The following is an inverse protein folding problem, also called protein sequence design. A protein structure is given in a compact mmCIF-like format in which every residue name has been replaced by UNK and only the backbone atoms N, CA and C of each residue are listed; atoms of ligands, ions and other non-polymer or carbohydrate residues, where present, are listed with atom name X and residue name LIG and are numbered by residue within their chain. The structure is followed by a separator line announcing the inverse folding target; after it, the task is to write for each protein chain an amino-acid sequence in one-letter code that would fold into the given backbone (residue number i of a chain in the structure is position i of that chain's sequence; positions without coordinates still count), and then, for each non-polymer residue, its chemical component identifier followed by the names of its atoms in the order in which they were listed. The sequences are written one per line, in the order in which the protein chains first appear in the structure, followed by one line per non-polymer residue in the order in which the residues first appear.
data_IF_520052180507
#
_entry.id   IF_520052180507
#
_cell.length_a   1.000
_cell.length_b   1.000
_cell.length_c   1.000
_cell.angle_alpha   90.00
_cell.angle_beta   90.00
_cell.angle_gamma   90.00
#
_symmetry.space_group_name_H-M   'P 1'
#
loop_
_entity.id
_entity.type
_entity.pdbx_description
1 polymer ?
#
# COMPACT_ATOMS: atom_id res chain seq x y z
N UNK A 1 12.67 8.74 -0.57
CA UNK A 1 12.28 10.05 -1.46
C UNK A 1 11.41 11.34 -0.86
N UNK A 2 11.18 11.93 -1.21
CA UNK A 2 10.90 13.49 -0.53
C UNK A 2 9.07 13.34 -0.70
N UNK A 3 8.74 12.79 -1.29
CA UNK A 3 6.95 12.57 -1.59
C UNK A 3 6.87 11.05 -0.48
N UNK A 4 7.79 10.10 -0.32
CA UNK A 4 7.57 9.34 0.40
C UNK A 4 7.60 9.92 2.12
N UNK A 5 8.86 11.16 2.77
CA UNK A 5 9.30 11.69 3.75
C UNK A 5 7.94 12.32 3.97
N UNK A 6 7.34 12.49 2.97
CA UNK A 6 6.11 14.01 3.43
C UNK A 6 5.01 13.23 3.48
N UNK A 7 4.08 12.09 2.90
CA UNK A 7 3.42 11.01 3.50
C UNK A 7 3.25 10.57 4.30
N UNK A 8 4.70 9.98 4.85
CA UNK A 8 5.36 9.24 6.44
C UNK A 8 4.92 10.27 7.66
N UNK A 9 5.73 11.81 7.19
CA UNK A 9 5.42 13.01 8.04
C UNK A 9 3.73 13.68 8.51
N UNK A 10 2.71 13.46 7.41
CA UNK A 10 2.04 13.58 7.21
C UNK A 10 0.65 12.46 7.95
N UNK A 11 1.39 11.25 7.97
CA UNK A 11 0.35 10.29 8.48
C UNK A 11 0.75 10.26 10.18
N UNK A 12 2.11 10.62 10.33
CA UNK A 12 2.10 10.32 11.64
C UNK A 12 1.97 11.86 12.71
N UNK A 13 1.69 12.56 11.54
CA UNK A 13 1.17 13.66 12.79
C UNK A 13 -0.88 13.50 12.07
N UNK A 14 -1.07 12.92 12.02
CA UNK A 14 -2.55 12.67 11.83
C UNK A 14 -3.13 13.75 11.30
N UNK A 15 -2.48 13.75 10.01
CA UNK A 15 -3.09 15.11 9.06
C UNK A 15 -4.55 14.17 8.31
N UNK A 16 -5.50 15.58 8.69
CA UNK A 16 -6.80 14.48 8.39
C UNK A 16 -7.21 14.28 6.70
N UNK A 17 -6.59 15.06 5.44
CA UNK A 17 -6.27 15.08 4.98
C UNK A 17 -6.10 13.51 3.92
N UNK A 18 -4.63 13.27 4.71
CA UNK A 18 -3.64 11.69 4.09
C UNK A 18 -4.91 11.10 4.71
N UNK A 19 -5.15 11.07 6.16
CA UNK A 19 -5.82 9.83 6.97
C UNK A 19 -7.07 9.44 5.95
N UNK A 20 -7.74 10.80 5.02
CA UNK A 20 -8.94 10.19 4.58
C UNK A 20 -8.70 9.69 3.12
N UNK A 21 -7.59 9.67 2.91
CA UNK A 21 -7.50 8.86 1.48
C UNK A 21 -6.64 7.46 2.45
N UNK A 22 -5.08 7.10 2.83
CA UNK A 22 -4.39 6.41 3.36
C UNK A 22 -5.02 5.28 4.34
N UNK A 23 -6.26 6.23 5.32
CA UNK A 23 -6.17 5.79 6.68
C UNK A 23 -5.29 6.17 7.58
N UNK A 24 -5.68 5.70 9.02
CA UNK A 24 -5.11 6.34 9.97
C UNK A 24 -4.48 4.61 10.79
N UNK A 25 -2.99 4.69 11.22
CA UNK A 25 -2.03 3.83 11.50
C UNK A 25 -1.00 4.07 12.55
N UNK A 26 -0.96 2.76 13.49
CA UNK A 26 -0.66 3.05 14.78
C UNK A 26 1.17 2.45 14.92
N UNK A 27 1.65 2.08 13.40
CA UNK A 27 3.35 2.25 13.18
C UNK A 27 3.50 2.32 11.58
N UNK A 28 4.36 2.95 11.45
CA UNK A 28 4.79 3.32 10.00
C UNK A 28 6.21 3.12 10.00
N UNK A 29 6.78 2.72 8.48
CA UNK A 29 8.16 2.39 8.31
C UNK A 29 8.35 2.57 6.84
N UNK A 30 9.47 2.67 6.53
CA UNK A 30 10.09 2.76 5.34
C UNK A 30 11.24 2.04 4.74
N UNK A 31 11.12 1.72 3.35
CA UNK A 31 12.28 1.03 3.03
C UNK A 31 12.33 -0.53 3.33
N UNK A 32 11.24 -1.17 3.62
CA UNK A 32 11.06 -2.50 4.35
C UNK A 32 11.69 -3.26 3.24
N UNK A 33 12.40 -4.47 3.40
CA UNK A 33 12.47 -5.63 2.72
C UNK A 33 11.53 -6.23 2.58
N UNK A 34 11.19 -6.71 0.81
CA UNK A 34 10.31 -7.28 0.09
C UNK A 34 10.25 -8.14 -1.01
N UNK A 35 11.60 -9.14 -0.46
CA UNK A 35 11.90 -10.28 -1.02
C UNK A 35 12.88 -10.80 -0.37
N UNK A 36 13.00 -12.33 -0.75
CA UNK A 36 13.93 -13.37 -0.30
C UNK A 36 15.18 -12.61 0.11
N UNK A 37 15.67 -13.27 0.66
CA UNK A 37 17.08 -13.06 1.25
C UNK A 37 18.02 -12.64 -0.28
N UNK A 38 18.66 -11.88 -0.02
CA UNK A 38 19.75 -11.48 -1.76
C UNK A 38 20.54 -10.63 -1.09
N UNK A 39 21.88 -10.02 -1.82
CA UNK A 39 22.57 -8.90 -1.29
C UNK A 39 21.52 -7.76 -1.24
N UNK A 40 22.45 -6.84 -0.47
CA UNK A 40 21.28 -5.72 -0.38
C UNK A 40 20.85 -4.84 -1.58
N UNK A 41 21.90 -4.49 -2.55
CA UNK A 41 21.92 -3.93 -3.41
C UNK A 41 20.96 -4.61 -4.28
N UNK A 42 20.79 -5.62 -4.46
CA UNK A 42 19.58 -6.52 -4.95
C UNK A 42 18.18 -6.71 -4.18
N UNK A 43 17.91 -6.27 -3.06
CA UNK A 43 16.84 -6.37 -2.26
C UNK A 43 15.76 -5.55 -2.35
N UNK A 44 14.55 -6.19 -2.82
CA UNK A 44 13.25 -5.08 -3.18
C UNK A 44 13.18 -4.63 -1.94
N UNK A 45 12.38 -3.15 -2.01
CA UNK A 45 11.79 -2.63 -0.58
C UNK A 45 10.98 -2.10 -1.12
N UNK A 46 9.67 -2.24 0.03
CA UNK A 46 8.91 -1.64 -0.13
C UNK A 46 8.81 0.15 0.12
N UNK A 47 8.66 1.34 -0.35
CA UNK A 47 8.39 2.69 -0.18
C UNK A 47 7.83 2.32 1.56
N UNK A 48 6.69 2.26 1.54
CA UNK A 48 6.18 2.97 2.76
C UNK A 48 5.09 1.18 3.57
N UNK A 49 5.35 1.18 4.86
CA UNK A 49 5.06 -0.41 5.13
C UNK A 49 4.30 0.56 6.55
N UNK A 50 3.23 -0.38 6.71
CA UNK A 50 2.48 0.16 8.03
C UNK A 50 1.46 -0.98 8.74
N UNK A 51 1.27 -0.48 9.80
CA UNK A 51 0.07 -1.51 10.38
C UNK A 51 -1.11 -0.82 11.26
N UNK A 52 -2.00 -1.13 11.58
CA UNK A 52 -3.11 -0.90 12.37
C UNK A 52 -3.49 -1.82 13.71
N UNK A 53 -3.26 -1.69 14.69
CA UNK A 53 -4.08 -2.74 15.99
C UNK A 53 -5.39 -2.84 15.83
N UNK A 54 -6.10 -3.48 16.78
CA UNK A 54 -7.55 -4.02 16.47
C UNK A 54 -7.50 -3.12 18.19
N UNK A 55 -8.84 -1.98 17.76
CA UNK A 55 -9.20 -1.12 18.77
C UNK A 55 -9.45 -1.80 19.88
N UNK A 56 -8.24 -1.22 21.49
CA UNK A 56 -8.75 -2.07 22.56
C UNK A 56 -8.67 -3.34 22.87
N UNK A 57 -7.05 -3.74 21.71
CA UNK A 57 -6.75 -5.27 21.73
C UNK A 57 -5.18 -5.32 21.00
N UNK A 58 -4.55 -4.38 21.58
CA UNK A 58 -2.45 -3.53 21.57
C UNK A 58 -2.25 -5.44 21.99
N UNK A 59 -1.57 -6.05 21.50
CA UNK A 59 -0.34 -6.10 20.72
C UNK A 59 -1.33 -6.23 18.97
N UNK A 60 -2.55 -6.78 19.21
CA UNK A 60 -3.40 -7.79 17.65
C UNK A 60 -3.55 -6.73 16.70
N UNK A 61 -2.04 -7.06 15.47
CA UNK A 61 -2.52 -6.63 14.42
C UNK A 61 -3.69 -6.62 13.60
N UNK A 62 -4.15 -5.61 13.33
CA UNK A 62 -5.40 -5.93 12.24
C UNK A 62 -5.67 -5.68 10.90
N UNK A 63 -4.92 -4.55 10.50
CA UNK A 63 -4.65 -4.29 9.24
C UNK A 63 -3.04 -4.25 8.72
N UNK A 64 -2.58 -4.22 8.10
CA UNK A 64 -1.49 -3.62 6.87
C UNK A 64 -1.62 -2.50 6.19
N UNK A 65 -0.61 -1.66 5.91
CA UNK A 65 -0.55 -0.26 5.00
C UNK A 65 0.48 -1.03 4.26
N UNK A 66 0.88 -1.07 2.71
CA UNK A 66 1.51 -1.53 1.95
C UNK A 66 1.62 0.18 0.92
N UNK A 67 2.55 0.78 0.70
CA UNK A 67 2.62 1.63 -0.93
C UNK A 67 3.74 1.72 -1.50
N UNK A 68 3.76 1.55 -2.79
CA UNK A 68 5.05 1.80 -3.88
C UNK A 68 4.84 3.12 -4.49
N UNK A 69 5.65 3.80 -4.54
CA UNK A 69 5.46 5.41 -4.82
C UNK A 69 6.71 5.61 -6.32
N UNK A 70 6.39 6.61 -6.79
CA UNK A 70 6.75 6.38 -8.33
C UNK A 70 6.31 8.54 -8.22
N UNK A 71 8.23 8.73 -9.23
CA UNK A 71 7.91 10.48 -8.78
C UNK A 71 7.18 11.05 -9.93
N UNK A 72 6.79 9.99 -11.51
CA UNK A 72 6.31 10.36 -12.15
C UNK A 72 5.43 9.37 -12.80
N UNK A 73 4.51 9.88 -14.22
CA UNK A 73 3.75 8.72 -14.58
C UNK A 73 3.44 7.39 -13.73
N UNK A 74 2.96 6.51 -13.26
CA UNK A 74 2.87 4.90 -13.13
C UNK A 74 2.74 4.58 -14.26
N UNK A 75 3.41 3.24 -14.62
CA UNK A 75 3.40 1.73 -15.53
C UNK A 75 2.92 1.05 -15.43
N UNK A 76 2.63 0.27 -15.92
CA UNK A 76 2.01 -1.24 -16.53
C UNK A 76 3.08 -2.01 -14.96
N UNK A 77 4.06 -1.73 -15.23
CA UNK A 77 5.09 -2.75 -14.61
C UNK A 77 5.44 -1.81 -13.26
N UNK A 78 4.76 -0.65 -12.45
CA UNK A 78 4.29 -0.38 -11.12
C UNK A 78 3.51 -1.04 -10.73
N UNK A 79 2.37 -1.98 -11.78
CA UNK A 79 1.37 -2.20 -10.68
C UNK A 79 1.86 -3.60 -10.65
N UNK A 80 2.38 -4.55 -11.73
CA UNK A 80 2.99 -5.87 -11.39
C UNK A 80 3.75 -5.54 -9.86
N UNK A 81 4.84 -4.64 -10.01
CA UNK A 81 5.84 -4.54 -8.51
C UNK A 81 4.58 -4.38 -7.65
N UNK A 82 4.03 -3.65 -7.76
CA UNK A 82 3.29 -3.17 -6.44
C UNK A 82 2.45 -4.57 -5.78
N UNK A 83 2.06 -5.49 -6.51
CA UNK A 83 1.22 -6.36 -6.47
C UNK A 83 2.06 -7.80 -6.29
N UNK A 84 3.23 -7.92 -6.33
CA UNK A 84 4.36 -8.74 -5.87
C UNK A 84 4.55 -8.62 -4.63
N UNK A 85 4.46 -6.89 -3.69
CA UNK A 85 4.79 -6.67 -2.58
C UNK A 85 3.29 -7.00 -1.81
N UNK A 86 2.16 -6.83 -2.35
CA UNK A 86 0.93 -7.27 -1.69
C UNK A 86 0.84 -8.68 -1.47
N UNK A 87 1.88 -9.55 -2.63
CA UNK A 87 1.37 -11.20 -1.90
C UNK A 87 2.88 -11.35 -1.08
N UNK A 88 3.38 -10.59 -1.15
CA UNK A 88 4.78 -10.63 0.17
C UNK A 88 4.25 -10.23 1.31
N UNK A 89 3.47 -9.27 1.69
CA UNK A 89 2.44 -8.76 2.94
C UNK A 89 1.84 -9.83 2.91
N UNK A 90 0.72 -10.63 2.63
CA UNK A 90 0.38 -11.46 2.78
C UNK A 90 0.31 -12.66 3.20
N UNK A 91 1.58 -13.36 2.67
CA UNK A 91 2.11 -14.33 2.94
C UNK A 91 3.39 -14.32 4.36
N UNK A 92 3.79 -13.00 4.75
CA UNK A 92 4.82 -12.52 5.21
C UNK A 92 4.33 -11.95 6.87
N UNK A 93 2.80 -11.70 6.86
CA UNK A 93 2.16 -10.95 7.97
C UNK A 93 0.84 -10.56 8.05
N UNK A 94 0.13 -11.32 6.99
CA UNK A 94 -1.54 -11.73 6.76
C UNK A 94 -2.15 -13.11 6.92
N UNK A 95 -0.94 -14.29 6.82
CA UNK A 95 -1.65 -15.71 6.92
C UNK A 95 -2.16 -16.36 6.10
N UNK A 96 -1.84 -15.42 4.68
CA UNK A 96 -2.69 -15.79 3.36
C UNK A 96 -4.41 -15.13 3.20
N UNK A 97 -4.36 -14.10 4.43
CA UNK A 97 -5.63 -12.98 4.57
C UNK A 97 -5.56 -12.19 4.04
N UNK A 98 -5.80 -11.50 2.12
CA UNK A 98 -5.75 -10.58 1.87
C UNK A 98 -6.35 -9.49 2.44
N UNK A 99 -7.56 -9.80 3.19
CA UNK A 99 -8.37 -9.12 3.66
C UNK A 99 -7.79 -7.61 4.66
N UNK A 100 -6.59 -8.02 4.85
CA UNK A 100 -5.96 -7.24 5.71
C UNK A 100 -4.98 -6.19 5.29
N UNK A 101 -4.74 -6.53 3.88
CA UNK A 101 -4.14 -5.56 3.16
C UNK A 101 -4.74 -4.14 2.70
N UNK A 102 -4.53 -3.23 2.50
CA UNK A 102 -4.46 -1.67 2.05
C UNK A 102 -3.55 -1.35 1.50
N UNK A 103 -3.52 -1.63 -0.21
CA UNK A 103 -2.13 -1.05 -0.95
C UNK A 103 -2.69 0.34 -1.64
N UNK A 104 -1.12 0.54 -2.35
CA UNK A 104 -1.47 2.17 -2.51
C UNK A 104 -0.18 1.70 -3.64
N UNK A 105 -0.87 2.34 -5.01
CA UNK A 105 0.30 2.86 -5.92
C UNK A 105 0.13 4.43 -6.01
N UNK A 106 1.21 5.24 -5.52
CA UNK A 106 1.07 6.46 -5.53
C UNK A 106 1.91 6.97 -6.38
N UNK A 107 1.24 7.83 -7.09
CA UNK A 107 2.26 8.47 -8.66
C UNK A 107 1.67 9.81 -8.65
N UNK A 108 2.64 10.83 -9.80
CA UNK A 108 2.05 12.03 -10.17
C UNK A 108 0.64 11.76 -11.03
N UNK A 109 1.01 10.71 -12.21
CA UNK A 109 -0.37 10.79 -12.87
C UNK A 109 -0.46 9.18 -13.08
N UNK A 110 -1.83 9.07 -13.73
CA UNK A 110 -2.43 7.49 -14.44
C UNK A 110 -2.89 7.50 -15.20
N UNK A 111 -2.59 7.15 -16.57
CA UNK A 111 -3.16 6.55 -17.76
C UNK A 111 -4.19 6.19 -17.59
N UNK A 112 -5.09 6.01 -18.56
CA UNK A 112 -6.23 5.30 -19.08
C UNK A 112 -6.03 3.48 -18.60
N UNK A 113 -4.92 3.19 -19.87
CA UNK A 113 -4.68 1.73 -19.73
C UNK A 113 -4.13 1.12 -18.79
N UNK A 114 -3.58 1.64 -17.98
CA UNK A 114 -3.19 1.46 -16.53
C UNK A 114 -4.18 1.38 -16.03
N UNK A 115 -4.96 2.25 -15.96
CA UNK A 115 -6.48 2.07 -14.82
C UNK A 115 -7.33 0.55 -15.27
N UNK A 116 -7.27 0.35 -16.75
CA UNK A 116 -7.94 -0.69 -17.01
C UNK A 116 -7.02 -1.92 -16.74
N UNK A 117 -6.15 -2.01 -16.78
CA UNK A 117 -4.68 -3.06 -16.69
C UNK A 117 -5.07 -3.81 -15.52
N UNK A 118 -5.10 -2.83 -14.44
CA UNK A 118 -5.15 -2.59 -12.83
C UNK A 118 -6.38 -3.55 -12.99
N UNK A 119 -7.70 -2.85 -13.37
CA UNK A 119 -8.52 -3.76 -13.21
C UNK A 119 -8.80 -5.20 -13.56
N UNK A 120 -7.49 -5.74 -14.43
CA UNK A 120 -7.61 -7.31 -15.04
C UNK A 120 -6.59 -8.08 -13.74
N UNK A 121 -5.44 -6.97 -13.66
CA UNK A 121 -4.47 -8.06 -12.52
C UNK A 121 -4.76 -7.76 -11.15
N UNK A 122 -4.82 -6.42 -10.97
CA UNK A 122 -4.58 -6.40 -9.35
C UNK A 122 -6.18 -7.11 -8.53
N UNK A 123 -6.24 -8.52 -8.91
CA UNK A 123 -7.34 -8.94 -8.28
C UNK A 123 -6.83 -10.59 -7.75
N UNK A 124 -6.65 -10.57 -6.54
CA UNK A 124 -6.42 -12.41 -6.13
C UNK A 124 -7.97 -12.87 -5.25
N UNK A 125 -7.86 -13.85 -6.14
CA UNK A 125 -8.94 -14.67 -5.38
C UNK A 125 -8.01 -15.86 -4.51
N UNK A 126 -9.13 -15.77 -2.88
CA UNK A 126 -8.30 -16.72 -1.61
C UNK A 126 -9.31 -17.41 -0.85
N UNK A 127 -9.19 -18.15 -0.40
CA UNK A 127 -10.01 -18.94 0.83
C UNK A 127 -9.57 -18.63 2.53
N UNK A 128 -11.06 -18.03 2.95
CA UNK A 128 -10.81 -18.01 4.57
C UNK A 128 -11.20 -18.87 5.08
N UNK A 129 -11.11 -19.47 6.61
CA UNK A 129 -11.63 -20.28 7.05
C UNK A 129 -11.87 -21.76 6.68
N UNK A 130 -11.61 -22.71 7.39
CA UNK A 130 -11.82 -24.20 7.23
C UNK A 130 -12.77 -24.77 7.23
N UNK A 131 -14.01 -24.61 8.02
CA UNK A 131 -14.92 -25.44 7.82
C UNK A 131 -16.19 -24.10 8.44
N UNK A 132 -17.19 -23.89 7.54
CA UNK A 132 -16.63 -23.83 5.84
C UNK A 132 -15.52 -22.84 5.32
N UNK A 133 -15.19 -23.28 4.58
CA UNK A 133 -14.21 -22.65 3.73
C UNK A 133 -14.90 -21.43 2.54
N UNK A 134 -14.25 -20.09 2.84
CA UNK A 134 -15.14 -19.59 1.92
C UNK A 134 -14.10 -19.14 0.86
N UNK A 135 -14.56 -19.21 -0.09
CA UNK A 135 -13.78 -18.42 -1.14
C UNK A 135 -14.15 -16.71 -1.70
N UNK A 136 -13.03 -15.97 -1.23
CA UNK A 136 -13.23 -14.95 -1.01
C UNK A 136 -12.24 -14.04 -2.32
N UNK A 137 -12.74 -12.48 -2.81
CA UNK A 137 -11.71 -11.73 -3.79
C UNK A 137 -11.60 -10.31 -2.77
N UNK A 138 -10.07 -10.35 -3.53
CA UNK A 138 -9.64 -9.12 -3.10
C UNK A 138 -8.94 -7.95 -4.40
N UNK A 139 -9.89 -6.88 -3.57
CA UNK A 139 -9.11 -5.59 -5.15
C UNK A 139 -8.83 -4.79 -4.33
N UNK A 140 -8.10 -4.29 -3.68
CA UNK A 140 -8.03 -3.04 -2.74
C UNK A 140 -7.10 -2.67 -2.87
N UNK A 141 -6.60 -2.54 -4.14
CA UNK A 141 -5.31 -2.00 -4.75
C UNK A 141 -6.13 -0.32 -5.40
N UNK A 142 -5.10 0.98 -4.67
CA UNK A 142 -5.76 2.21 -4.69
C UNK A 142 -4.51 2.38 -5.63
N UNK A 143 -5.16 3.69 -6.50
CA UNK A 143 -4.10 4.13 -7.35
C UNK A 143 -4.53 5.66 -6.61
N UNK A 144 -3.28 6.28 -6.54
CA UNK A 144 -3.38 8.15 -5.95
C UNK A 144 -2.51 8.97 -6.15
N UNK A 145 -2.97 9.84 -6.98
CA UNK A 145 -2.04 10.69 -7.45
C UNK A 145 -1.44 12.15 -6.33
N UNK A 146 -0.69 12.20 -6.38
CA UNK A 146 0.29 13.48 -5.20
C UNK A 146 0.04 14.43 -6.38
N UNK A 147 0.02 15.56 -5.28
CA UNK A 147 0.51 16.93 -5.71
C UNK A 147 1.32 17.73 -4.63
N UNK A 148 1.77 18.88 -4.75
CA UNK A 148 2.73 19.40 -3.71
C UNK A 148 2.18 20.67 -3.61
N UNK A 149 1.43 21.48 -2.55
CA UNK A 149 0.58 22.39 -2.11
C UNK A 149 1.66 23.48 -1.60
N UNK A 150 2.60 23.93 -1.99
CA UNK A 150 3.23 25.23 -1.59
C UNK A 150 3.05 26.26 -0.94
N UNK A 151 1.42 26.18 -0.64
CA UNK A 151 0.97 27.30 -0.13
C UNK A 151 1.00 26.71 1.95
N UNK A 152 0.52 25.27 1.63
CA UNK A 152 0.32 24.81 2.94
C UNK A 152 1.69 24.30 3.20
N UNK A 153 2.50 24.05 2.14
CA UNK A 153 3.97 23.47 2.59
C UNK A 153 3.96 21.57 2.66
N UNK A 154 2.87 21.11 2.29
CA UNK A 154 2.14 19.97 2.45
C UNK A 154 1.62 19.04 0.73
N UNK A 155 1.65 17.62 0.72
CA UNK A 155 0.79 16.60 -0.07
C UNK A 155 -0.75 16.93 -0.17
N UNK A 156 -0.93 16.74 -1.87
CA UNK A 156 -2.54 16.66 -1.62
C UNK A 156 -2.52 14.79 -2.52
N UNK A 157 -3.35 14.44 -1.97
CA UNK A 157 -3.68 13.27 -3.02
C UNK A 157 -4.84 13.63 -3.32
N UNK A 158 -5.30 12.50 -3.92
CA UNK A 158 -6.49 11.61 -5.06
C UNK A 158 -6.75 10.59 -5.65
N UNK A 159 -7.62 9.81 -5.25
CA UNK A 159 -7.74 8.56 -5.18
C UNK A 159 -8.17 8.96 -7.07
N UNK A 160 -7.75 7.64 -7.95
CA UNK A 160 -7.99 7.67 -8.74
C UNK A 160 -9.09 6.27 -9.52
#
# INVERSE_FOLDING_TARGET
MAVEAGILFQLSSDDPDTIAVFGPWDYLSHQVVASPFKPIDYMDKMDIFGFKYIPGFRPTRFRYLMAEIKKDAAKIQDIEQTMKYVDWVKDEYCFGDYSMINAFLVAYDFDEDLTRHKQQVAVRKYTIGMKPAKSLEWRNLKLVKYSFDGSKEKLNFTIC
#
